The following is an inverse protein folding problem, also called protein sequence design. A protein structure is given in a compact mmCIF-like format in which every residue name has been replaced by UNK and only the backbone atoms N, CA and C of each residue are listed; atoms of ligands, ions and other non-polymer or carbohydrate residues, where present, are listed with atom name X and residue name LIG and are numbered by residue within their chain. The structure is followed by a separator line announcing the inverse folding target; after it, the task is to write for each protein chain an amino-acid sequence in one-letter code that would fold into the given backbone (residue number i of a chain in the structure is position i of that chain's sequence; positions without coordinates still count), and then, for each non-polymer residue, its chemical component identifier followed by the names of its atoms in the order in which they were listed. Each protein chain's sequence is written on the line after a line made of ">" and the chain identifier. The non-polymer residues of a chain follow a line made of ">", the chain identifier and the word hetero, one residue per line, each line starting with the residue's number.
data_IF_425481033608
#
_entry.id   IF_425481033608
#
_cell.length_a   1.000
_cell.length_b   1.000
_cell.length_c   1.000
_cell.angle_alpha   90.00
_cell.angle_beta   90.00
_cell.angle_gamma   90.00
#
_symmetry.space_group_name_H-M   'P 1'
#
loop_
_entity.id
_entity.type
_entity.pdbx_description
1 polymer ?
#
# COMPACT_ATOMS: atom_id res chain seq x y z
N UNK A 1 -16.49 -1.26 -7.93
CA UNK A 1 -18.33 -1.62 -8.51
C UNK A 1 -18.03 -2.81 -7.79
N UNK A 2 -19.09 -3.10 -7.33
CA UNK A 2 -19.81 -3.97 -6.33
C UNK A 2 -20.29 -5.03 -7.58
N UNK A 3 -20.16 -6.50 -7.16
CA UNK A 3 -20.70 -7.22 -8.34
C UNK A 3 -22.02 -7.61 -8.18
N UNK A 4 -22.86 -7.51 -9.72
CA UNK A 4 -24.32 -7.30 -9.69
C UNK A 4 -25.05 -8.48 -9.97
N UNK A 5 -24.00 -9.94 -9.87
CA UNK A 5 -24.49 -10.97 -9.97
C UNK A 5 -26.15 -11.64 -9.01
N UNK A 6 -26.54 -12.13 -9.63
CA UNK A 6 -28.20 -12.14 -8.49
C UNK A 6 -28.14 -13.41 -8.38
N UNK A 7 -26.96 -14.21 -8.37
CA UNK A 7 -26.99 -15.58 -8.20
C UNK A 7 -25.49 -16.34 -7.74
N UNK A 8 -24.69 -15.72 -6.99
CA UNK A 8 -23.20 -16.49 -7.00
C UNK A 8 -23.48 -17.44 -6.19
N UNK A 9 -22.66 -18.27 -7.41
CA UNK A 9 -22.79 -19.98 -6.47
C UNK A 9 -22.02 -20.53 -5.58
N UNK A 10 -22.62 -20.83 -3.97
CA UNK A 10 -22.27 -20.92 -2.88
C UNK A 10 -20.82 -21.75 -3.08
N UNK A 11 -19.58 -21.04 -2.94
CA UNK A 11 -18.50 -21.57 -2.41
C UNK A 11 -18.48 -21.57 -1.22
N UNK A 12 -18.82 -22.56 -0.10
CA UNK A 12 -18.19 -22.74 1.10
C UNK A 12 -16.41 -22.78 1.12
N UNK A 13 -16.26 -21.72 1.19
CA UNK A 13 -14.76 -21.87 1.52
C UNK A 13 -14.87 -21.62 3.09
N UNK A 14 -14.31 -22.71 3.97
CA UNK A 14 -13.74 -22.70 5.22
C UNK A 14 -12.51 -21.97 5.41
N UNK A 15 -12.59 -20.68 6.47
CA UNK A 15 -11.15 -20.06 6.48
C UNK A 15 -10.42 -20.95 6.71
N UNK A 16 -9.03 -21.79 6.55
CA UNK A 16 -7.95 -22.39 6.53
C UNK A 16 -6.89 -21.49 6.05
N UNK A 17 -5.46 -21.61 6.82
CA UNK A 17 -4.59 -21.15 6.60
C UNK A 17 -4.33 -21.86 4.85
N UNK A 18 -4.20 -21.11 3.65
CA UNK A 18 -4.26 -21.84 2.46
C UNK A 18 -2.56 -22.82 2.31
N UNK A 19 -2.03 -22.69 3.29
CA UNK A 19 -0.70 -23.38 2.81
C UNK A 19 0.01 -22.91 1.73
N UNK A 20 1.10 -23.49 0.98
CA UNK A 20 1.65 -23.08 0.13
C UNK A 20 0.77 -23.46 -0.97
N UNK A 21 0.52 -21.70 -1.62
CA UNK A 21 0.03 -21.26 -2.78
C UNK A 21 0.93 -20.71 -3.55
N UNK A 22 0.45 -20.68 -4.90
CA UNK A 22 1.03 -19.83 -6.28
C UNK A 22 -0.16 -19.13 -6.88
N UNK A 23 -0.29 -17.78 -6.65
CA UNK A 23 -1.13 -17.32 -7.85
C UNK A 23 -0.84 -15.90 -8.16
N UNK A 24 -0.93 -15.65 -9.12
CA UNK A 24 -0.90 -14.14 -10.12
C UNK A 24 -2.03 -13.66 -9.79
N UNK A 25 -2.13 -12.20 -9.27
CA UNK A 25 -2.96 -11.46 -8.94
C UNK A 25 -2.73 -10.17 -10.18
N UNK A 26 -3.61 -10.18 -11.29
CA UNK A 26 -3.23 -9.37 -12.17
C UNK A 26 -4.31 -7.54 -11.12
N UNK A 27 -3.04 -6.46 -12.11
CA UNK A 27 -3.51 -5.12 -11.52
C UNK A 27 -4.47 -5.08 -12.26
N UNK A 28 -5.12 -4.02 -11.26
CA UNK A 28 -6.18 -2.80 -11.93
C UNK A 28 -5.66 -1.72 -12.23
N UNK A 29 -5.57 -0.97 -13.61
CA UNK A 29 -5.26 0.24 -14.07
C UNK A 29 -6.56 1.37 -13.03
N UNK A 30 -5.76 2.16 -12.37
CA UNK A 30 -6.60 3.31 -11.54
C UNK A 30 -5.94 4.53 -11.70
N UNK A 31 -6.71 5.66 -11.71
CA UNK A 31 -6.41 7.03 -11.50
C UNK A 31 -6.75 7.36 -10.30
N UNK A 32 -5.29 8.01 -9.62
CA UNK A 32 -5.23 8.69 -8.61
C UNK A 32 -5.43 9.88 -8.63
N UNK A 33 -5.92 10.81 -7.59
CA UNK A 33 -6.09 12.38 -7.70
C UNK A 33 -6.50 12.43 -8.97
N UNK A 34 -5.96 12.93 -10.17
CA UNK A 34 -6.51 13.56 -11.34
C UNK A 34 -5.12 13.13 -12.72
N UNK A 35 -4.33 12.58 -12.14
CA UNK A 35 -3.23 12.64 -13.36
C UNK A 35 -2.55 11.49 -13.17
N UNK A 36 -2.09 10.19 -12.23
CA UNK A 36 -1.45 9.64 -11.72
C UNK A 36 -2.21 8.03 -11.94
N UNK A 37 -1.74 7.30 -12.92
CA UNK A 37 -2.29 6.23 -13.29
C UNK A 37 -1.46 5.08 -12.24
N UNK A 38 -1.84 4.50 -11.80
CA UNK A 38 -1.49 3.19 -10.95
C UNK A 38 -1.92 2.07 -10.76
N UNK A 39 -1.08 0.77 -11.09
CA UNK A 39 -1.45 -0.24 -10.87
C UNK A 39 -1.80 -1.16 -9.59
N UNK A 40 -3.30 -0.88 -9.62
CA UNK A 40 -3.54 -1.44 -8.09
C UNK A 40 -4.05 -2.89 -8.01
N UNK A 41 -2.99 -3.55 -6.85
CA UNK A 41 -2.87 -4.98 -6.67
C UNK A 41 -3.89 -5.32 -5.27
N UNK A 42 -3.45 -4.78 -4.33
CA UNK A 42 -5.03 -4.91 -3.19
C UNK A 42 -5.63 -3.52 -3.05
N UNK A 43 -6.91 -4.30 -2.59
CA UNK A 43 -7.93 -4.96 -2.66
C UNK A 43 -7.89 -5.47 -4.22
N UNK A 44 -8.26 -6.25 -4.46
CA UNK A 44 -8.88 -7.13 -5.96
C UNK A 44 -9.53 -7.87 -5.52
N UNK A 45 -10.37 -9.19 -6.79
CA UNK A 45 -11.46 -9.42 -6.74
C UNK A 45 -11.25 -10.77 -5.44
N UNK A 46 -10.02 -11.57 -5.76
CA UNK A 46 -9.56 -12.91 -5.12
C UNK A 46 -9.06 -12.56 -3.63
N UNK A 47 -8.68 -11.67 -3.67
CA UNK A 47 -7.74 -11.37 -2.75
C UNK A 47 -7.91 -10.11 -1.99
N UNK A 48 -7.85 -9.56 -0.83
CA UNK A 48 -8.16 -7.90 0.06
C UNK A 48 -6.64 -8.02 0.97
N UNK A 49 -6.48 -8.82 1.11
CA UNK A 49 -4.96 -8.70 1.87
C UNK A 49 -4.27 -9.40 1.87
N UNK A 50 -2.85 -9.47 2.04
CA UNK A 50 -1.86 -10.72 2.56
C UNK A 50 -1.00 -9.80 4.03
N UNK A 51 -1.34 -10.54 4.80
CA UNK A 51 -1.25 -10.28 6.64
C UNK A 51 -2.10 -8.85 6.50
N UNK A 52 -1.35 -8.03 7.07
CA UNK A 52 -1.93 -6.78 7.36
C UNK A 52 -2.34 -5.62 6.25
N UNK A 53 -1.36 -6.42 5.16
CA UNK A 53 -1.48 -5.44 4.24
C UNK A 53 -2.99 -5.28 2.84
N UNK A 54 -3.60 -4.34 3.23
CA UNK A 54 -4.78 -4.04 2.52
C UNK A 54 -5.17 -2.96 1.56
N UNK A 55 -4.26 -2.87 0.58
CA UNK A 55 -4.19 -1.67 -0.01
C UNK A 55 -2.36 -1.88 -1.02
N UNK A 56 -2.55 -1.80 -2.06
CA UNK A 56 -0.88 -2.14 -3.04
C UNK A 56 -1.32 -1.32 -4.32
N UNK A 57 -1.05 0.21 -4.25
CA UNK A 57 -0.79 0.16 -5.75
C UNK A 57 0.56 0.45 -6.42
N UNK A 58 1.31 0.11 -7.02
CA UNK A 58 2.16 0.85 -7.91
C UNK A 58 2.38 1.73 -8.98
N UNK A 59 3.30 2.67 -9.03
CA UNK A 59 2.74 3.85 -9.87
C UNK A 59 4.37 3.91 -10.53
N UNK A 60 4.01 4.32 -12.28
CA UNK A 60 5.23 4.44 -12.66
C UNK A 60 6.06 3.17 -13.35
N UNK A 61 7.00 3.58 -14.12
CA UNK A 61 7.96 4.91 -14.23
C UNK A 61 7.19 5.34 -15.29
N UNK A 62 6.96 6.88 -14.51
CA UNK A 62 6.32 7.76 -15.22
C UNK A 62 7.23 9.15 -15.77
N UNK A 63 7.53 9.49 -16.73
CA UNK A 63 8.20 10.76 -17.24
C UNK A 63 7.13 11.96 -17.13
N UNK A 64 7.90 12.50 -16.19
CA UNK A 64 7.16 13.82 -15.53
C UNK A 64 7.00 14.91 -16.75
N UNK A 65 8.06 15.07 -17.64
CA UNK A 65 8.46 16.12 -17.97
C UNK A 65 7.46 16.07 -19.91
N UNK A 66 6.77 14.91 -19.64
CA UNK A 66 5.74 14.79 -21.00
C UNK A 66 4.31 15.19 -20.00
N UNK A 67 3.71 15.88 -21.39
CA UNK A 67 2.58 16.27 -21.13
C UNK A 67 1.82 14.81 -21.12
N UNK A 68 0.71 14.69 -20.33
CA UNK A 68 -0.18 13.32 -20.37
C UNK A 68 -1.75 13.71 -21.05
N UNK A 69 -2.05 13.25 -21.47
CA UNK A 69 -3.21 13.57 -22.40
C UNK A 69 -4.52 12.74 -21.68
N UNK A 70 -4.20 12.77 -20.18
CA UNK A 70 -5.38 11.61 -19.45
C UNK A 70 -5.54 12.76 -18.36
N UNK A 71 -4.38 13.63 -18.19
CA UNK A 71 -4.74 13.82 -16.78
C UNK A 71 -5.42 16.20 -17.30
N UNK A 72 -6.43 15.90 -16.30
CA UNK A 72 -6.64 17.58 -15.87
C UNK A 72 -5.82 18.06 -15.27
N UNK A 73 -4.75 18.00 -15.63
CA UNK A 73 -3.50 19.47 -14.86
C UNK A 73 -3.75 20.64 -14.58
N UNK A 74 -3.76 21.12 -13.64
CA UNK A 74 -3.72 22.98 -13.69
C UNK A 74 -2.59 22.70 -14.27
N UNK A 75 -2.28 23.76 -15.63
CA UNK A 75 -0.78 23.94 -16.36
C UNK A 75 -0.33 24.39 -14.93
N UNK A 76 1.32 23.60 -14.90
CA UNK A 76 2.54 23.57 -14.53
C UNK A 76 2.46 22.64 -13.19
N UNK A 77 1.31 21.76 -12.85
CA UNK A 77 0.98 20.96 -12.17
C UNK A 77 1.48 19.56 -13.08
N UNK A 78 2.44 18.57 -12.07
CA UNK A 78 3.24 17.29 -12.80
C UNK A 78 3.26 16.29 -11.63
N UNK A 79 3.06 14.93 -12.53
CA UNK A 79 2.98 14.13 -11.16
C UNK A 79 1.97 13.52 -10.48
N UNK A 80 2.43 13.48 -8.93
CA UNK A 80 1.56 13.31 -8.14
C UNK A 80 0.70 14.64 -7.56
N UNK A 81 -0.63 14.45 -8.05
CA UNK A 81 -1.40 15.75 -7.22
C UNK A 81 -2.13 14.91 -6.47
N UNK A 82 -2.17 14.80 -5.03
CA UNK A 82 -3.58 14.23 -4.26
C UNK A 82 -3.73 15.04 -3.10
N UNK A 83 -4.39 16.07 -3.23
CA UNK A 83 -4.85 17.32 -1.88
C UNK A 83 -5.31 16.28 -0.82
N UNK A 84 -4.97 17.34 0.24
CA UNK A 84 -5.50 17.07 1.70
C UNK A 84 -6.55 15.99 1.48
N UNK A 85 -6.48 14.88 2.19
CA UNK A 85 -7.89 13.77 1.64
C UNK A 85 -7.34 13.01 3.56
N UNK A 86 -8.48 12.16 4.05
CA UNK A 86 -8.37 11.56 5.25
C UNK A 86 -7.96 9.85 5.17
N UNK A 87 -7.33 9.68 6.00
CA UNK A 87 -7.39 8.06 6.61
C UNK A 87 -8.03 7.60 8.17
N UNK A 88 -8.19 6.46 8.46
CA UNK A 88 -8.88 6.01 9.67
C UNK A 88 -8.09 4.52 9.73
N UNK A 89 -7.79 4.36 10.66
CA UNK A 89 -7.55 2.65 11.30
C UNK A 89 -6.31 1.92 10.28
N UNK A 90 -5.77 3.04 9.80
CA UNK A 90 -4.41 2.22 8.95
C UNK A 90 -3.09 3.15 9.18
N UNK A 91 -1.99 2.15 8.93
CA UNK A 91 -0.59 3.40 8.33
C UNK A 91 -0.72 3.15 6.78
N UNK A 92 -0.11 4.47 6.28
CA UNK A 92 -0.10 4.57 4.96
C UNK A 92 1.53 4.36 5.07
N UNK A 93 2.21 3.53 4.20
CA UNK A 93 3.72 3.01 3.89
C UNK A 93 4.01 3.52 2.11
N UNK A 94 4.61 4.84 2.01
CA UNK A 94 5.42 5.82 0.99
C UNK A 94 7.00 4.95 0.76
N UNK A 95 6.97 4.26 -0.75
CA UNK A 95 8.06 3.70 -1.02
C UNK A 95 8.61 4.24 -2.77
N UNK A 96 9.64 4.73 -2.70
CA UNK A 96 9.98 5.36 -3.72
C UNK A 96 11.10 4.31 -4.48
N UNK A 97 11.10 4.17 -5.95
CA UNK A 97 11.97 3.87 -6.33
C UNK A 97 12.86 4.32 -7.21
N UNK A 98 11.85 5.93 -7.78
CA UNK A 98 12.79 6.80 -8.37
C UNK A 98 11.74 8.33 -8.04
N UNK A 99 12.21 9.51 -7.98
CA UNK A 99 11.36 10.44 -7.59
C UNK A 99 11.59 11.38 -6.94
N UNK A 100 10.01 12.19 -6.34
CA UNK A 100 10.84 12.66 -5.08
C UNK A 100 8.68 13.04 -4.67
N UNK A 101 8.25 12.83 -3.24
CA UNK A 101 6.93 13.07 -3.28
C UNK A 101 7.53 14.09 -2.28
N UNK A 102 6.44 15.30 -2.30
CA UNK A 102 6.26 16.12 -0.55
C UNK A 102 4.78 15.60 -0.06
N UNK A 103 5.25 14.95 1.11
CA UNK A 103 4.25 15.03 2.27
C UNK A 103 3.67 16.06 2.95
N UNK A 104 2.83 16.21 3.30
CA UNK A 104 2.23 17.23 4.08
C UNK A 104 1.24 16.45 5.18
N UNK A 105 1.06 16.94 6.78
CA UNK A 105 -0.18 16.18 7.26
C UNK A 105 -0.61 17.09 8.62
N UNK A 106 -1.36 17.14 8.83
CA UNK A 106 -2.73 17.19 10.02
C UNK A 106 -1.64 17.14 11.17
N UNK A 107 -1.01 16.35 11.80
CA UNK A 107 -0.07 16.37 12.95
C UNK A 107 0.62 17.12 12.09
N UNK A 108 0.93 18.44 11.67
CA UNK A 108 2.40 19.03 11.03
C UNK A 108 3.43 18.51 10.67
N UNK A 109 3.25 17.48 10.36
CA UNK A 109 4.41 17.06 9.46
C UNK A 109 5.01 17.24 8.25
N UNK A 110 6.12 17.77 7.76
CA UNK A 110 6.34 18.23 6.47
C UNK A 110 7.63 17.44 6.15
N UNK A 111 7.86 16.81 5.20
CA UNK A 111 8.45 15.51 4.72
C UNK A 111 9.00 15.14 3.05
N UNK A 112 9.66 14.71 2.72
CA UNK A 112 10.12 14.48 1.09
C UNK A 112 10.48 13.26 1.08
N UNK A 113 9.52 12.49 0.62
CA UNK A 113 9.97 10.70 0.57
C UNK A 113 10.84 10.80 -0.63
N UNK A 114 12.51 10.18 -0.63
CA UNK A 114 13.06 10.16 -1.86
C UNK A 114 12.88 8.23 -1.67
N UNK A 115 13.95 8.22 -2.93
CA UNK A 115 14.36 6.90 -3.03
C UNK A 115 15.03 6.04 -2.29
N UNK A 116 14.63 4.56 -1.64
CA UNK A 116 15.05 3.70 -1.29
C UNK A 116 14.79 4.17 0.92
N UNK A 117 13.72 5.67 0.80
CA UNK A 117 13.64 6.13 1.88
C UNK A 117 12.05 5.69 2.22
N UNK A 118 11.47 5.43 3.72
CA UNK A 118 10.70 4.93 4.27
C UNK A 118 9.83 5.76 4.51
N UNK A 119 8.66 6.85 4.19
CA UNK A 119 7.64 7.53 4.82
C UNK A 119 6.51 6.29 5.50
N UNK A 120 6.14 6.21 6.99
CA UNK A 120 5.02 5.72 6.80
C UNK A 120 4.28 6.33 8.05
N UNK A 121 2.95 6.57 7.72
CA UNK A 121 1.66 7.50 8.42
C UNK A 121 0.76 6.75 9.05
N UNK A 122 0.88 6.58 10.47
CA UNK A 122 0.07 6.40 11.09
C UNK A 122 -1.37 6.82 11.56
N UNK A 123 -2.52 6.41 10.65
CA UNK A 123 -3.87 7.12 10.94
C UNK A 123 -4.72 6.88 12.21
N UNK A 124 -4.30 5.72 12.95
CA UNK A 124 -5.17 6.10 14.03
C UNK A 124 -6.74 6.25 13.88
N UNK A 125 -7.38 7.14 15.00
CA UNK A 125 -8.69 7.32 14.98
C UNK A 125 -8.80 8.01 13.86
N UNK A 126 -7.80 8.90 13.11
CA UNK A 126 -8.03 9.92 11.83
C UNK A 126 -6.76 10.94 11.83
N UNK A 127 -5.92 11.13 10.21
CA UNK A 127 -5.27 11.66 10.19
C UNK A 127 -5.70 12.25 8.45
N UNK A 128 -5.55 13.30 8.34
CA UNK A 128 -5.59 14.08 7.09
C UNK A 128 -3.74 14.53 6.36
N UNK A 129 -3.73 14.04 5.23
CA UNK A 129 -2.65 14.50 4.49
C UNK A 129 -3.11 14.87 2.72
N UNK A 130 -1.95 15.21 2.36
CA UNK A 130 -1.33 15.23 0.55
C UNK A 130 -0.21 14.74 0.14
N UNK A 131 -0.26 14.49 -0.47
CA UNK A 131 0.87 13.87 -1.10
C UNK A 131 0.88 14.07 -2.73
N UNK A 132 2.45 15.02 -3.01
CA UNK A 132 2.65 16.10 -4.24
C UNK A 132 3.71 15.80 -4.47
N UNK A 133 3.85 15.90 -6.18
CA UNK A 133 5.07 15.58 -6.84
C UNK A 133 5.39 17.70 -7.08
N UNK A 134 6.37 18.44 -6.87
CA UNK A 134 6.59 19.85 -6.20
C UNK A 134 7.07 20.09 -7.84
N UNK A 135 7.42 21.22 -7.85
CA UNK A 135 7.81 21.87 -9.18
C UNK A 135 8.69 21.88 -9.91
N UNK A 136 9.82 21.30 -8.97
CA UNK A 136 11.48 20.84 -8.78
C UNK A 136 11.70 19.75 -8.92
N UNK A 137 10.09 18.92 -8.92
CA UNK A 137 10.75 17.31 -8.63
C UNK A 137 11.70 16.65 -9.77
N UNK A 138 12.53 15.22 -10.03
CA UNK A 138 12.59 14.38 -10.82
C UNK A 138 11.86 14.79 -11.97
N UNK A 139 12.58 14.13 -13.23
CA UNK A 139 11.68 13.97 -13.91
C UNK A 139 11.11 12.68 -13.98
N UNK A 140 11.73 11.41 -13.35
CA UNK A 140 10.82 10.64 -13.38
C UNK A 140 10.06 9.58 -12.19
N UNK A 141 9.02 9.34 -11.80
CA UNK A 141 8.44 9.10 -10.44
C UNK A 141 8.24 7.67 -10.63
N UNK A 142 8.62 6.09 -9.67
CA UNK A 142 8.21 5.39 -9.39
C UNK A 142 8.23 5.02 -8.17
N UNK A 143 7.06 4.69 -7.99
CA UNK A 143 6.82 4.00 -6.26
C UNK A 143 5.63 2.97 -6.43
N UNK A 144 5.75 2.73 -5.24
CA UNK A 144 4.20 2.30 -4.35
C UNK A 144 3.83 3.07 -2.90
N UNK A 145 2.03 2.85 -2.72
CA UNK A 145 1.67 3.51 -2.31
C UNK A 145 1.03 1.99 -1.49
N UNK A 146 1.58 1.75 0.00
CA UNK A 146 1.17 0.70 0.67
C UNK A 146 0.27 0.96 1.54
N UNK A 147 -1.43 -0.08 2.27
CA UNK A 147 -2.17 0.45 3.52
C UNK A 147 -2.04 -0.89 4.19
N UNK A 148 -1.63 -0.73 5.45
CA UNK A 148 -1.76 -1.69 6.58
C UNK A 148 -2.44 -1.49 7.46
N UNK A 149 -3.69 -2.23 7.82
CA UNK A 149 -4.66 -2.30 8.47
C UNK A 149 -4.03 -2.46 10.25
N UNK A 150 -5.11 -1.15 10.70
CA UNK A 150 -4.60 -1.11 12.42
C UNK A 150 -5.65 -2.40 12.90
N UNK A 151 -4.62 -3.05 13.63
CA UNK A 151 -5.90 -4.15 14.59
C UNK A 151 -6.57 -3.87 15.18
N UNK A 152 -7.96 -4.05 15.89
CA UNK A 152 -8.83 -3.57 16.67
C UNK A 152 -8.51 -3.15 17.72
N UNK A 153 -7.52 -3.85 18.31
CA UNK A 153 -6.96 -3.25 20.20
C UNK A 153 -6.08 -2.33 19.82
N UNK A 154 -5.85 -1.96 18.19
CA UNK A 154 -5.03 -0.22 18.54
C UNK A 154 -5.48 0.85 17.91
N UNK A 155 -6.61 0.26 16.28
CA UNK A 155 -6.96 1.01 15.11
C UNK A 155 -7.26 2.37 15.53
N UNK A 156 -8.19 2.76 16.86
CA UNK A 156 -8.88 4.26 17.40
C UNK A 156 -8.37 4.41 18.43
N UNK A 157 -7.25 4.17 19.03
CA UNK A 157 -6.39 4.20 20.43
C UNK A 157 -5.09 5.06 20.23
N UNK A 158 -4.37 4.47 19.24
CA UNK A 158 -3.16 5.11 18.60
C UNK A 158 -3.22 6.32 17.81
N UNK A 159 -2.44 6.99 18.74
CA UNK A 159 -2.68 8.29 17.97
C UNK A 159 -2.03 8.34 16.74
N UNK A 160 -2.25 9.58 15.74
CA UNK A 160 -2.25 9.98 14.29
C UNK A 160 -0.28 10.29 14.42
N UNK A 161 0.29 9.97 13.89
CA UNK A 161 2.02 10.02 13.57
C UNK A 161 2.34 9.39 12.66
N UNK A 162 4.02 10.32 12.11
CA UNK A 162 4.55 10.48 10.81
C UNK A 162 5.65 9.88 11.30
N UNK A 163 6.92 9.05 10.90
CA UNK A 163 7.74 8.80 10.78
C UNK A 163 8.56 8.28 9.56
N UNK A 164 9.74 8.81 9.01
CA UNK A 164 10.60 9.17 8.02
C UNK A 164 12.02 8.19 8.13
N UNK A 165 12.44 7.04 7.69
CA UNK A 165 13.47 6.57 7.82
C UNK A 165 14.26 6.94 6.13
N UNK A 166 15.62 7.20 6.41
CA UNK A 166 16.36 7.32 5.39
C UNK A 166 17.33 5.67 5.34
N UNK A 167 17.51 6.07 6.78
CA UNK A 167 18.47 4.61 7.27
C UNK A 167 17.98 3.40 7.72
N UNK A 168 18.19 2.64 6.71
CA UNK A 168 16.91 0.73 7.02
C UNK A 168 18.06 -0.56 6.99
N UNK A 169 17.62 -1.06 7.57
CA UNK A 169 18.37 -2.40 7.72
C UNK A 169 18.67 -2.91 6.43
N UNK A 170 19.47 -3.44 6.12
CA UNK A 170 19.97 -4.06 4.92
C UNK A 170 20.50 -5.57 5.25
N UNK A 171 19.84 -6.52 4.31
CA UNK A 171 20.52 -8.03 4.52
C UNK A 171 21.46 -8.31 2.96
N UNK A 172 22.23 -8.42 3.33
CA UNK A 172 23.37 -9.27 1.91
C UNK A 172 23.51 -10.52 1.83
N UNK A 173 23.05 -11.03 0.71
CA UNK A 173 22.67 -12.51 0.69
C UNK A 173 23.98 -12.71 -1.10
N UNK A 174 24.10 -14.00 -1.47
CA UNK A 174 25.10 -14.28 -2.79
C UNK A 174 24.50 -13.98 -3.78
N UNK A 175 24.64 -12.83 -3.99
CA UNK A 175 24.14 -12.16 -5.66
C UNK A 175 22.83 -11.44 -5.50
N UNK A 176 22.25 -10.83 -4.72
CA UNK A 176 21.03 -10.68 -3.94
C UNK A 176 21.06 -10.01 -2.86
N UNK A 177 20.56 -8.59 -2.51
CA UNK A 177 19.98 -7.65 -1.29
C UNK A 177 18.99 -7.26 -1.19
N UNK A 178 18.43 -6.76 0.22
CA UNK A 178 17.25 -6.92 0.86
C UNK A 178 17.13 -4.90 2.09
N UNK A 179 16.50 -4.46 1.42
CA UNK A 179 16.00 -3.32 2.39
C UNK A 179 14.98 -3.61 3.00
N UNK A 180 15.25 -3.81 4.16
CA UNK A 180 13.64 -4.14 5.69
C UNK A 180 12.92 -2.75 5.78
N UNK A 181 12.03 -2.89 4.82
CA UNK A 181 11.21 -1.58 4.76
C UNK A 181 10.23 -1.46 6.72
N UNK A 182 9.79 -2.13 6.96
CA UNK A 182 8.75 -2.22 8.25
C UNK A 182 9.06 -3.89 8.45
N UNK A 183 8.37 -4.28 9.63
CA UNK A 183 8.83 -5.78 10.28
C UNK A 183 9.88 -6.51 10.36
N UNK A 184 9.74 -8.01 10.35
CA UNK A 184 11.05 -8.87 9.99
C UNK A 184 11.43 -9.19 8.73
N UNK A 185 12.29 -9.39 8.15
CA UNK A 185 12.72 -10.21 7.61
C UNK A 185 13.92 -10.87 7.66
N UNK A 186 13.85 -12.19 7.82
CA UNK A 186 15.05 -13.20 8.13
C UNK A 186 15.87 -12.78 9.20
N UNK A 187 15.19 -12.39 10.20
CA UNK A 187 15.95 -12.34 11.55
C UNK A 187 16.03 -11.01 11.91
N UNK A 188 16.26 -9.89 10.64
CA UNK A 188 16.52 -8.33 10.70
C UNK A 188 14.94 -7.78 11.07
N UNK A 189 15.02 -6.72 11.49
CA UNK A 189 13.85 -6.02 12.04
C UNK A 189 14.00 -4.32 11.77
N UNK A 190 13.06 -3.87 10.70
CA UNK A 190 12.90 -2.29 10.80
C UNK A 190 12.32 -1.47 12.23
N UNK A 191 13.15 -0.50 12.10
CA UNK A 191 12.96 0.00 13.69
C UNK A 191 11.20 0.85 13.31
N UNK A 192 10.34 0.99 12.07
CA UNK A 192 9.65 1.39 11.87
C UNK A 192 8.25 0.63 12.40
N UNK A 193 7.40 1.43 12.92
CA UNK A 193 6.22 1.08 13.85
C UNK A 193 5.38 0.05 13.09
N UNK A 194 5.70 -1.17 13.29
CA UNK A 194 4.25 -2.74 13.21
C UNK A 194 3.59 -2.98 14.48
N UNK A 195 2.38 -2.98 13.86
CA UNK A 195 1.05 -3.41 14.62
C UNK A 195 0.41 -4.55 14.95
N UNK A 196 1.41 -5.50 14.04
CA UNK A 196 1.00 -7.21 13.39
C UNK A 196 2.26 -7.68 13.39
N UNK A 197 2.43 -8.48 13.61
CA UNK A 197 3.43 -9.42 12.75
C UNK A 197 3.68 -9.01 11.07
N UNK A 198 4.72 -8.43 10.93
CA UNK A 198 4.48 -7.74 9.23
C UNK A 198 5.81 -7.88 8.44
N UNK A 199 5.85 -7.98 7.51
CA UNK A 199 6.94 -8.21 6.16
C UNK A 199 6.89 -7.13 5.18
N UNK A 200 7.45 -6.38 4.73
CA UNK A 200 7.91 -5.40 4.06
C UNK A 200 9.06 -5.28 3.74
N UNK A 201 9.58 -5.56 2.41
CA UNK A 201 11.30 -5.68 1.82
C UNK A 201 11.41 -4.97 0.33
N UNK A 202 11.81 -4.34 -0.07
CA UNK A 202 12.35 -3.98 -1.01
C UNK A 202 13.72 -4.78 -1.41
N UNK A 203 13.49 -5.88 -2.75
CA UNK A 203 14.83 -6.95 -2.68
C UNK A 203 15.33 -6.45 -3.92
N UNK A 204 16.41 -6.81 -4.42
CA UNK A 204 17.09 -7.09 -5.99
C UNK A 204 17.87 -8.19 -5.46
N UNK A 205 18.15 -8.80 -6.86
CA UNK A 205 18.66 -10.05 -7.16
C UNK A 205 19.32 -9.72 -8.45
N UNK A 206 20.83 -9.73 -8.41
CA UNK A 206 21.72 -9.82 -9.88
C UNK A 206 21.15 -10.87 -10.80
N UNK A 207 21.48 -10.34 -12.18
CA UNK A 207 21.37 -11.14 -13.11
C UNK A 207 22.02 -12.54 -12.95
N UNK A 208 21.12 -13.47 -13.27
CA UNK A 208 20.85 -14.88 -13.42
C UNK A 208 20.97 -15.58 -12.19
N UNK A 209 21.26 -15.03 -10.68
CA UNK A 209 21.54 -15.17 -9.17
C UNK A 209 19.81 -15.83 -8.66
N UNK A 210 19.85 -16.62 -7.89
CA UNK A 210 19.13 -17.36 -7.36
C UNK A 210 18.82 -16.84 -5.64
N UNK A 211 18.27 -16.20 -5.08
CA UNK A 211 17.90 -16.16 -3.58
C UNK A 211 16.95 -17.20 -2.80
N UNK A 212 17.55 -18.12 -2.04
CA UNK A 212 16.89 -18.57 -1.50
C UNK A 212 16.59 -17.90 -0.28
N UNK A 213 15.25 -17.39 0.17
CA UNK A 213 14.88 -16.41 1.10
C UNK A 213 14.39 -17.25 2.16
N UNK A 214 14.92 -17.22 3.24
CA UNK A 214 14.19 -17.71 4.61
C UNK A 214 13.00 -17.41 4.83
N UNK A 215 11.52 -18.19 4.69
CA UNK A 215 10.46 -17.12 5.23
C UNK A 215 10.06 -17.91 6.81
N UNK A 216 9.04 -17.03 7.61
CA UNK A 216 8.42 -17.62 8.83
C UNK A 216 6.98 -18.85 8.29
N UNK A 217 6.98 -19.53 8.62
CA UNK A 217 5.56 -20.61 7.88
C UNK A 217 4.45 -19.98 8.61
N UNK A 218 4.25 -19.65 9.94
CA UNK A 218 3.15 -18.93 9.95
C UNK A 218 2.69 -17.48 9.08
N UNK A 219 3.24 -16.75 8.56
CA UNK A 219 3.05 -15.72 7.38
C UNK A 219 2.51 -16.09 6.25
N UNK A 220 1.78 -15.34 5.86
CA UNK A 220 1.31 -15.40 4.19
C UNK A 220 2.13 -14.23 3.71
N UNK A 221 2.80 -14.20 2.36
CA UNK A 221 3.66 -13.62 1.65
C UNK A 221 3.09 -13.26 0.17
N UNK A 222 3.15 -12.44 -0.37
CA UNK A 222 3.40 -12.18 -1.95
C UNK A 222 4.98 -11.10 -2.62
N UNK A 223 4.90 -11.14 -3.92
CA UNK A 223 6.40 -11.10 -4.25
C UNK A 223 5.40 -9.30 -5.46
N UNK A 224 5.90 -7.98 -5.70
CA UNK A 224 5.32 -7.32 -6.38
C UNK A 224 6.77 -7.16 -7.50
N UNK A 225 6.79 -7.41 -8.59
CA UNK A 225 7.83 -7.17 -9.50
C UNK A 225 7.65 -5.54 -9.91
N UNK A 226 8.59 -4.83 -9.61
CA UNK A 226 9.15 -3.02 -10.11
C UNK A 226 9.89 -3.33 -11.08
N UNK A 227 11.07 -3.98 -11.12
CA UNK A 227 11.71 -3.98 -12.60
C UNK A 227 12.10 -5.43 -12.34
N UNK A 228 12.80 -6.19 -13.75
CA UNK A 228 13.26 -7.08 -14.49
C UNK A 228 12.17 -8.25 -14.68
N UNK A 229 12.97 -8.82 -14.41
CA UNK A 229 12.20 -10.85 -14.63
C UNK A 229 12.29 -12.10 -13.44
N UNK A 230 11.35 -11.94 -12.89
CA UNK A 230 11.34 -13.26 -11.60
C UNK A 230 10.94 -14.47 -11.83
N UNK A 231 11.03 -15.74 -11.83
CA UNK A 231 10.34 -16.82 -11.71
C UNK A 231 10.57 -16.94 -9.77
N UNK A 232 9.22 -17.64 -9.57
CA UNK A 232 9.20 -18.46 -8.07
C UNK A 232 7.90 -19.44 -8.05
N UNK A 233 8.58 -20.29 -8.31
CA UNK A 233 8.39 -21.65 -8.38
C UNK A 233 7.75 -22.09 -10.08
N UNK A 234 6.54 -22.73 -10.61
CA UNK A 234 6.00 -22.44 -11.45
C UNK A 234 5.19 -20.85 -12.55
N UNK A 235 5.57 -19.76 -11.50
CA UNK A 235 5.30 -18.32 -11.76
C UNK A 235 6.52 -17.73 -12.43
N UNK A 236 6.01 -16.68 -13.03
CA UNK A 236 6.70 -15.65 -14.09
C UNK A 236 6.04 -14.61 -13.62
N UNK A 237 5.77 -14.06 -13.01
CA UNK A 237 5.25 -12.48 -12.72
C UNK A 237 6.00 -11.05 -13.28
N UNK A 238 4.97 -10.85 -14.38
CA UNK A 238 5.65 -9.96 -14.86
C UNK A 238 5.87 -8.70 -14.11
N UNK A 239 6.06 -7.36 -15.09
CA UNK A 239 6.49 -6.20 -14.45
C UNK A 239 5.18 -5.54 -13.81
N UNK A 240 4.67 -4.96 -12.62
CA UNK A 240 4.19 -4.18 -11.89
C UNK A 240 2.55 -5.39 -11.64
N UNK A 241 2.98 -6.44 -11.23
CA UNK A 241 2.35 -7.69 -10.98
C UNK A 241 2.50 -8.44 -9.94
N UNK A 242 1.53 -8.72 -9.15
CA UNK A 242 2.11 -9.55 -7.75
C UNK A 242 1.60 -10.81 -7.88
N UNK A 243 2.34 -11.78 -7.36
CA UNK A 243 2.22 -12.91 -7.17
C UNK A 243 1.95 -13.23 -5.61
N UNK A 244 0.89 -13.82 -5.70
CA UNK A 244 0.72 -14.48 -3.72
C UNK A 244 1.36 -15.75 -3.63
N UNK A 245 2.03 -16.07 -2.48
CA UNK A 245 2.52 -17.08 -2.39
C UNK A 245 1.63 -18.29 -1.13
N UNK A 246 0.62 -17.55 -0.21
CA UNK A 246 0.10 -18.31 1.09
C UNK A 246 1.68 -18.48 2.00
N UNK A 247 0.94 -19.36 2.51
CA UNK A 247 1.79 -19.77 4.13
C UNK A 247 1.77 -21.01 4.10
N UNK A 248 2.95 -21.53 4.80
CA UNK A 248 3.61 -22.86 5.52
C UNK A 248 4.72 -22.94 4.62
N UNK A 249 5.57 -22.25 4.20
CA UNK A 249 6.80 -22.52 3.65
C UNK A 249 7.74 -21.90 4.87
N UNK A 250 8.89 -22.86 5.10
CA UNK A 250 10.34 -22.21 5.54
C UNK A 250 11.28 -21.30 4.75
N UNK A 251 11.25 -21.25 3.44
CA UNK A 251 11.87 -20.33 2.58
C UNK A 251 11.13 -20.36 1.35
N UNK A 252 11.60 -19.55 0.03
CA UNK A 252 11.10 -19.58 -1.17
C UNK A 252 12.64 -19.48 -1.75
N UNK A 253 12.67 -20.21 -3.19
CA UNK A 253 13.45 -20.16 -4.14
C UNK A 253 13.07 -19.08 -5.20
N UNK A 254 13.97 -17.74 -5.26
CA UNK A 254 13.95 -16.81 -6.39
C UNK A 254 14.60 -16.67 -7.29
N UNK A 255 14.75 -16.76 -8.71
CA UNK A 255 15.15 -16.70 -9.47
C UNK A 255 15.33 -15.37 -10.19
N UNK A 256 16.25 -14.39 -10.84
CA UNK A 256 16.10 -13.64 -11.81
C UNK A 256 16.84 -13.92 -12.75
N UNK A 257 15.92 -13.36 -14.21
CA UNK A 257 16.45 -14.45 -15.37
C UNK A 257 17.71 -12.99 -15.61
N UNK A 258 18.31 -12.94 -16.76
CA UNK A 258 19.24 -12.13 -17.51
C UNK A 258 20.05 -10.72 -16.92
N UNK A 259 18.39 -9.94 -17.22
CA UNK A 259 18.17 -8.78 -16.62
C UNK A 259 18.01 -8.08 -14.92
N UNK A 260 17.90 -9.47 -14.17
CA UNK A 260 18.00 -9.51 -12.64
C UNK A 260 16.40 -8.85 -12.49
N UNK A 261 16.76 -8.85 -11.30
CA UNK A 261 14.95 -8.52 -10.57
C UNK A 261 15.13 -7.60 -8.93
N UNK A 262 14.02 -6.34 -9.43
CA UNK A 262 13.97 -5.60 -8.03
C UNK A 262 12.80 -5.78 -7.93
N UNK A 263 11.92 -6.34 -6.87
CA UNK A 263 10.91 -7.02 -6.52
C UNK A 263 10.36 -6.17 -4.73
N UNK A 264 8.81 -6.06 -4.59
CA UNK A 264 8.89 -5.75 -2.80
C UNK A 264 8.34 -7.31 -2.51
N UNK A 265 8.75 -7.24 -1.58
CA UNK A 265 8.63 -8.72 -0.31
C UNK A 265 7.29 -8.38 -0.03
N UNK A 266 5.78 -8.38 0.14
CA UNK A 266 5.08 -8.24 1.54
C UNK A 266 4.72 -9.61 1.62
N UNK A 267 4.37 -9.47 3.22
CA UNK A 267 3.44 -10.27 4.20
C UNK A 267 3.65 -10.25 5.23
N UNK A 268 3.32 -11.46 6.27
CA UNK A 268 2.84 -10.83 7.66
C UNK A 268 1.69 -12.11 7.97
N UNK A 269 1.71 -12.07 9.21
CA UNK A 269 0.43 -13.11 9.93
C UNK A 269 -0.62 -12.54 9.35
N UNK A 270 -1.54 -13.78 9.20
CA UNK A 270 -2.80 -13.28 8.26
C UNK A 270 -3.73 -13.18 9.20
N UNK A 271 -4.25 -11.65 8.73
CA UNK A 271 -5.14 -10.81 9.04
C UNK A 271 -6.34 -11.47 9.29
N UNK A 272 -6.67 -11.71 10.72
CA UNK A 272 -8.45 -12.93 10.32
C UNK A 272 -9.59 -11.78 11.16
N UNK A 273 -8.96 -10.21 11.29
CA UNK A 273 -10.22 -9.17 11.24
C UNK A 273 -10.94 -9.13 10.47
N UNK A 274 -12.20 -8.83 9.90
CA UNK A 274 -12.74 -8.94 8.98
C UNK A 274 -12.91 -7.03 8.76
N UNK A 275 -12.35 -6.32 7.91
CA UNK A 275 -12.42 -5.31 7.59
C UNK A 275 -14.23 -4.83 6.64
N UNK A 276 -14.08 -3.10 7.15
CA UNK A 276 -14.96 -2.30 6.29
C UNK A 276 -14.43 -1.29 5.85
N UNK A 277 -13.60 -1.43 4.59
CA UNK A 277 -12.97 -0.80 3.95
C UNK A 277 -14.13 0.28 2.59
N UNK A 278 -13.92 1.24 2.52
CA UNK A 278 -14.46 2.02 1.51
C UNK A 278 -13.67 3.88 1.44
N UNK A 279 -13.73 3.89 0.22
CA UNK A 279 -12.48 4.73 0.07
C UNK A 279 -11.33 5.19 0.93
N UNK A 280 -11.22 6.20 1.66
CA UNK A 280 -9.77 5.81 2.21
C UNK A 280 -9.93 5.54 4.19
N UNK A 281 -11.40 5.27 4.50
CA UNK A 281 -11.99 5.21 5.65
C UNK A 281 -12.05 3.27 5.78
N UNK A 282 -10.96 2.80 6.92
CA UNK A 282 -11.15 1.37 7.31
C UNK A 282 -12.13 1.29 8.32
N UNK A 283 -12.47 0.03 8.96
CA UNK A 283 -13.52 -0.04 10.41
C UNK A 283 -14.02 -1.32 10.30
N UNK A 284 -14.81 -1.69 10.94
CA UNK A 284 -15.31 -3.13 11.43
C UNK A 284 -16.78 -3.15 10.96
N UNK A 285 -17.27 -1.66 11.01
CA UNK A 285 -19.62 -1.89 10.69
C UNK A 285 -19.35 -0.74 9.57
N UNK A 286 -20.46 -0.95 8.72
CA UNK A 286 -21.23 0.54 7.79
C UNK A 286 -21.12 1.68 8.63
N UNK A 287 -21.38 1.41 9.71
CA UNK A 287 -21.71 2.68 10.73
C UNK A 287 -20.67 3.38 11.26
N UNK A 288 -18.92 2.89 11.32
CA UNK A 288 -18.28 3.46 11.50
C UNK A 288 -17.64 4.32 10.13
N UNK A 289 -17.77 3.53 9.00
CA UNK A 289 -17.54 4.01 7.54
C UNK A 289 -18.11 5.56 7.67
N UNK A 290 -19.38 5.11 8.22
CA UNK A 290 -20.39 6.53 7.72
C UNK A 290 -20.48 7.35 8.72
N UNK A 291 -20.09 7.12 10.09
CA UNK A 291 -19.38 8.29 10.94
C UNK A 291 -18.06 8.69 10.59
N UNK A 292 -16.82 8.43 10.05
CA UNK A 292 -15.72 8.79 9.38
C UNK A 292 -15.88 9.98 8.29
N UNK A 293 -16.82 9.51 7.52
CA UNK A 293 -17.12 10.13 6.29
C UNK A 293 -18.00 11.28 6.82
N UNK A 294 -19.24 11.44 7.50
CA UNK A 294 -19.52 12.43 8.00
C UNK A 294 -18.46 13.21 8.89
N UNK A 295 -17.80 12.59 9.58
CA UNK A 295 -17.11 13.75 10.27
C UNK A 295 -15.81 14.46 9.64
N UNK A 296 -15.47 13.81 8.05
CA UNK A 296 -14.48 14.05 7.31
C UNK A 296 -15.35 15.48 6.75
N UNK A 297 -16.47 15.24 6.05
CA UNK A 297 -17.39 16.69 5.58
C UNK A 297 -17.61 17.56 6.46
N UNK A 298 -18.12 17.35 7.71
CA UNK A 298 -17.98 18.31 8.69
C UNK A 298 -16.11 19.15 8.77
N UNK A 299 -15.29 18.35 8.85
CA UNK A 299 -14.26 19.34 8.52
C UNK A 299 -13.61 19.91 7.62
N UNK A 300 -14.42 19.48 6.59
CA UNK A 300 -14.11 20.33 4.87
C UNK A 300 -14.74 21.81 5.34
N UNK A 301 -15.68 21.69 5.77
CA UNK A 301 -16.70 22.85 6.19
C UNK A 301 -16.30 23.58 7.37
N UNK A 302 -15.95 23.52 8.17
CA UNK A 302 -15.23 23.80 9.54
C UNK A 302 -14.03 24.80 9.23
N UNK A 303 -13.25 24.06 8.03
CA UNK A 303 -11.58 24.49 7.70
C UNK A 303 -10.80 23.38 9.24
N UNK A 304 -11.64 22.14 9.37
CA UNK A 304 -10.76 21.54 10.13
C UNK A 304 -11.64 20.94 11.63
N UNK A 305 -11.18 19.71 12.19
CA UNK A 305 -11.52 19.52 13.16
C UNK A 305 -10.41 18.51 14.05
N UNK A 306 -10.89 17.69 15.45
CA UNK A 306 -10.47 17.32 16.62
C UNK A 306 -9.97 15.78 15.42
N UNK A 307 -10.59 15.06 14.72
CA UNK A 307 -10.28 14.06 14.73
C UNK A 307 -9.59 13.70 13.43
N UNK A 308 -9.42 14.75 12.31
CA UNK A 308 -8.82 15.13 10.88
C UNK A 308 -7.46 16.48 10.95
N UNK A 309 -8.11 16.63 11.76
CA UNK A 309 -7.13 18.13 11.94
C UNK A 309 -6.82 19.40 10.40
N UNK A 310 -6.34 20.22 10.42
CA UNK A 310 -5.88 21.16 8.71
C UNK A 310 -4.64 20.55 8.44
N UNK A 311 -4.61 19.98 7.52
CA UNK A 311 -2.91 19.80 6.44
C UNK A 311 -2.43 21.45 6.40
N UNK A 312 -1.71 22.04 7.28
CA UNK A 312 -1.03 23.24 6.73
C UNK A 312 -0.27 23.56 5.87
N UNK A 313 -0.21 24.45 5.00
CA UNK A 313 1.11 24.88 3.68
C UNK A 313 0.66 23.97 2.68
N UNK A 314 -0.69 23.35 2.19
CA UNK A 314 -1.09 23.01 0.92
C UNK A 314 -2.00 24.33 0.79
N UNK A 315 -1.69 24.36 -0.75
CA UNK A 315 -2.64 25.46 -1.65
C UNK A 315 -3.37 25.05 -2.56
N UNK A 316 -5.09 25.26 -1.64
CA UNK A 316 -5.59 24.42 -2.32
C UNK A 316 -6.78 23.68 -1.34
N UNK A 317 -7.80 23.14 -2.25
CA UNK A 317 -9.20 22.71 -1.14
C UNK A 317 -9.27 21.27 -0.98
N UNK A 318 -9.12 20.57 0.51
CA UNK A 318 -8.96 18.96 0.64
C UNK A 318 -10.02 18.16 -0.80
N UNK A 319 -9.80 16.97 -0.56
CA UNK A 319 -11.16 16.26 -1.30
C UNK A 319 -12.28 15.78 -0.55
N UNK A 320 -13.11 16.58 -1.29
CA UNK A 320 -14.74 15.51 -0.58
C UNK A 320 -14.44 14.02 -0.38
N UNK A 321 -15.51 13.79 0.38
CA UNK A 321 -15.63 12.22 0.62
C UNK A 321 -16.90 11.82 -0.69
N UNK A 322 -16.63 11.10 -1.33
CA UNK A 322 -17.64 10.67 -2.37
C UNK A 322 -18.76 10.31 -1.69
N UNK A 323 -19.76 10.09 -2.72
CA UNK A 323 -21.55 9.87 -2.00
C UNK A 323 -21.16 8.19 -1.75
N UNK A 324 -21.51 7.91 -0.36
CA UNK A 324 -21.96 6.52 -0.19
C UNK A 324 -22.59 6.10 -0.95
N UNK A 325 -22.09 4.38 -1.10
CA UNK A 325 -23.37 3.58 -2.11
C UNK A 325 -24.80 3.41 -1.43
N UNK A 326 -25.74 3.17 -2.21
CA UNK A 326 -26.91 2.92 -1.66
C UNK A 326 -27.19 1.53 -1.18
N UNK A 327 -26.19 1.08 -1.01
CA UNK A 327 -26.23 -0.19 0.37
C UNK A 327 -25.08 -0.41 1.41
N UNK A 328 -25.51 -1.28 1.75
CA UNK A 328 -24.81 -1.45 3.32
C UNK A 328 -23.56 -2.08 3.05
N UNK A 329 -22.47 -1.33 3.22
CA UNK A 329 -21.06 -1.99 3.39
C UNK A 329 -20.91 -2.92 3.97
N UNK A 330 -20.82 -4.22 3.58
CA UNK A 330 -20.20 -5.33 4.43
C UNK A 330 -18.77 -5.75 5.16
N UNK A 331 -18.86 -6.00 6.59
CA UNK A 331 -17.72 -6.42 6.67
C UNK A 331 -16.84 -7.63 5.35
N UNK A 332 -15.47 -7.65 5.53
CA UNK A 332 -15.23 -8.74 4.48
C UNK A 332 -14.04 -9.15 5.00
N UNK A 333 -13.67 -10.51 5.02
CA UNK A 333 -12.39 -11.06 5.36
C UNK A 333 -11.34 -11.02 4.16
N UNK A 334 -10.06 -11.57 4.66
CA UNK A 334 -8.87 -11.34 4.11
C UNK A 334 -8.85 -12.03 2.40
N UNK A 335 -9.36 -12.89 2.31
CA UNK A 335 -9.80 -13.90 0.94
C UNK A 335 -11.37 -14.10 0.58
N UNK A 336 -11.78 -14.32 -0.47
CA UNK A 336 -13.09 -14.61 -0.79
C UNK A 336 -13.63 -16.25 -0.44
#
# INVERSE_FOLDING_TARGET
>A
MSDLEKDPAEVIGTGDCEGPVLEVLEAREVVLGRSTTVRRLLPNKNRRMVGAWCFVDHYGPDDLTQERVDSYDVPGERGMQVPPHPHTSLQTVSWLFEGEIEHRDSVGSHAFVRPGELNIMTAGNGIAHSEVSTPDAPPMLHGAQLWVALPDRVRTTTPPAFNAYADLPRLEFDGAHATVMVGTVAGVTSPAPAYTPLVGADVTIEPGRTLALPLTPEHEYAVLVVDGSLSVGELTPGFGEMAYLGSGRDAIELVAADNGVRFLLLGGEPFEEELVMWWNFIGRSHEEVVAARDAWQAAIDAGGNDRFGMVPGYDGAPLPAPPLPGTTLKPRPRAR
#
